data_IF_575214463563
#
_entry.id   IF_575214463563
#
_cell.length_a   1.000
_cell.length_b   1.000
_cell.length_c   1.000
_cell.angle_alpha   90.00
_cell.angle_beta   90.00
_cell.angle_gamma   90.00
#
_symmetry.space_group_name_H-M   'P 1'
#
loop_
_entity.id
_entity.type
_entity.pdbx_description
1 polymer ?
#
# COMPACT_ATOMS: atom_id res chain seq x y z
N UNK A 1 -11.43 -20.58 -109.21
CA UNK A 1 -11.37 -19.59 -107.66
C UNK A 1 -12.81 -19.54 -106.96
N UNK A 2 -12.96 -20.35 -106.49
CA UNK A 2 -14.43 -20.35 -105.72
C UNK A 2 -14.30 -20.53 -104.08
N UNK A 3 -13.15 -21.72 -103.83
CA UNK A 3 -13.14 -21.62 -102.12
C UNK A 3 -11.72 -20.85 -101.63
N UNK A 4 -11.56 -19.67 -102.28
CA UNK A 4 -10.72 -18.75 -101.51
C UNK A 4 -11.11 -17.72 -100.56
N UNK A 5 -12.78 -17.77 -100.21
CA UNK A 5 -13.00 -17.25 -99.41
C UNK A 5 -13.52 -17.73 -98.25
N UNK A 6 -13.23 -18.98 -97.89
CA UNK A 6 -13.28 -20.08 -96.34
C UNK A 6 -11.91 -20.04 -95.84
N UNK A 7 -11.08 -19.58 -96.18
CA UNK A 7 -9.78 -19.36 -95.32
C UNK A 7 -9.97 -18.58 -94.53
N UNK A 8 -10.38 -16.95 -94.17
CA UNK A 8 -10.27 -15.96 -93.82
C UNK A 8 -11.31 -16.03 -92.55
N UNK A 9 -12.23 -16.93 -92.75
CA UNK A 9 -13.64 -17.41 -91.81
C UNK A 9 -13.08 -18.39 -91.17
N UNK A 10 -12.08 -19.35 -91.70
CA UNK A 10 -11.74 -20.55 -90.24
C UNK A 10 -10.69 -19.62 -89.63
N UNK A 11 -9.95 -18.83 -89.73
CA UNK A 11 -8.55 -17.54 -89.60
C UNK A 11 -9.86 -16.71 -88.52
N UNK A 12 -10.50 -16.51 -88.38
CA UNK A 12 -11.57 -15.86 -87.58
C UNK A 12 -12.16 -16.33 -86.08
N UNK A 13 -12.73 -17.79 -86.53
CA UNK A 13 -12.76 -18.80 -85.95
C UNK A 13 -11.49 -19.22 -84.84
N UNK A 14 -10.53 -18.97 -84.81
CA UNK A 14 -9.27 -19.24 -84.02
C UNK A 14 -8.65 -18.34 -83.04
N UNK A 15 -9.17 -17.36 -83.25
CA UNK A 15 -8.26 -15.91 -82.64
C UNK A 15 -9.20 -16.12 -81.04
N UNK A 16 -9.75 -16.92 -80.96
CA UNK A 16 -10.63 -16.79 -79.11
C UNK A 16 -9.88 -17.98 -78.38
N UNK A 17 -9.12 -17.89 -77.67
CA UNK A 17 -8.14 -19.05 -77.02
C UNK A 17 -7.18 -18.54 -76.40
N UNK A 18 -6.89 -18.20 -75.28
CA UNK A 18 -6.41 -18.05 -74.44
C UNK A 18 -6.73 -16.85 -73.25
N UNK A 19 -7.58 -17.08 -72.25
CA UNK A 19 -7.30 -16.37 -70.87
C UNK A 19 -6.14 -17.01 -70.20
N UNK A 20 -4.92 -16.43 -69.66
CA UNK A 20 -3.98 -16.35 -68.87
C UNK A 20 -4.37 -16.95 -67.34
N UNK A 21 -4.82 -18.39 -67.42
CA UNK A 21 -4.95 -18.96 -65.94
C UNK A 21 -3.86 -18.62 -64.75
N UNK A 22 -3.94 -17.67 -64.29
CA UNK A 22 -2.95 -16.85 -63.40
C UNK A 22 -3.81 -18.40 -61.97
N UNK A 23 -2.66 -19.24 -62.05
CA UNK A 23 -2.90 -20.11 -60.69
C UNK A 23 -2.21 -18.88 -59.51
N UNK A 24 -3.04 -18.22 -59.33
CA UNK A 24 -2.68 -17.42 -57.93
C UNK A 24 -2.70 -18.56 -56.75
N UNK A 25 -1.07 -19.23 -56.21
CA UNK A 25 -1.27 -20.17 -55.39
C UNK A 25 -2.14 -19.09 -53.89
N UNK A 26 -2.63 -19.39 -53.80
CA UNK A 26 -2.75 -19.18 -52.75
C UNK A 26 -1.86 -20.09 -51.72
N UNK A 27 -0.91 -19.23 -51.51
CA UNK A 27 -0.01 -19.69 -50.40
C UNK A 27 -1.25 -19.35 -48.88
N UNK A 28 -1.17 -20.17 -48.48
CA UNK A 28 -2.17 -20.49 -47.11
C UNK A 28 -0.90 -20.51 -46.13
N UNK A 29 -0.96 -18.73 -46.32
CA UNK A 29 -0.70 -18.30 -44.79
C UNK A 29 -1.04 -18.94 -43.56
N UNK A 30 -0.12 -20.17 -43.16
CA UNK A 30 -0.34 -20.79 -42.34
C UNK A 30 -0.19 -19.32 -41.03
N UNK A 31 -1.17 -19.08 -39.90
CA UNK A 31 -1.68 -18.29 -38.82
C UNK A 31 -0.32 -18.72 -37.88
N UNK A 32 0.96 -17.70 -37.71
CA UNK A 32 1.97 -18.04 -36.96
C UNK A 32 1.24 -17.73 -36.15
N UNK A 33 1.03 -18.73 -34.82
CA UNK A 33 0.26 -18.61 -34.11
C UNK A 33 1.20 -17.76 -32.95
N UNK A 34 0.92 -16.46 -32.90
CA UNK A 34 1.30 -15.57 -32.22
C UNK A 34 1.66 -16.20 -31.19
N UNK A 35 2.50 -16.11 -30.17
CA UNK A 35 3.19 -16.44 -28.99
C UNK A 35 2.81 -15.41 -28.02
N UNK A 36 1.50 -15.30 -27.51
CA UNK A 36 1.21 -14.17 -26.93
C UNK A 36 1.60 -14.84 -25.09
N UNK A 37 2.01 -14.01 -24.58
CA UNK A 37 2.62 -14.27 -23.23
C UNK A 37 1.49 -14.23 -22.28
N UNK A 38 1.06 -15.26 -22.21
CA UNK A 38 0.26 -15.70 -21.06
C UNK A 38 -0.11 -15.50 -19.27
N UNK A 39 1.65 -15.03 -19.28
CA UNK A 39 2.01 -14.92 -17.66
C UNK A 39 1.33 -14.22 -16.77
N UNK A 40 0.73 -15.15 -15.90
CA UNK A 40 -0.74 -14.55 -14.51
C UNK A 40 -0.04 -13.47 -13.67
N UNK A 41 -0.08 -11.95 -14.42
CA UNK A 41 0.47 -11.40 -13.49
C UNK A 41 -0.56 -10.47 -12.28
N UNK A 42 -0.76 -11.29 -11.23
CA UNK A 42 -1.86 -10.91 -10.06
C UNK A 42 -1.82 -8.97 -9.91
N UNK A 43 -2.80 -8.91 -9.46
CA UNK A 43 -3.01 -7.37 -9.48
C UNK A 43 -2.59 -6.55 -8.41
N UNK A 44 -1.31 -7.54 -7.55
CA UNK A 44 -0.82 -7.39 -6.73
C UNK A 44 0.69 -6.92 -6.75
N UNK A 45 1.08 -7.40 -7.86
CA UNK A 45 2.13 -7.49 -8.06
C UNK A 45 3.31 -6.16 -8.75
N UNK A 46 4.38 -5.85 -8.60
CA UNK A 46 5.51 -4.88 -8.78
C UNK A 46 4.72 -4.25 -10.13
N UNK A 47 4.42 -3.11 -9.94
CA UNK A 47 3.67 -2.18 -11.36
C UNK A 47 2.19 -2.43 -11.78
N UNK A 48 1.34 -3.38 -10.72
CA UNK A 48 -0.14 -3.16 -11.36
C UNK A 48 -0.81 -1.84 -10.20
N UNK A 49 0.19 -1.11 -9.62
CA UNK A 49 -0.43 0.30 -8.69
C UNK A 49 0.05 1.33 -9.65
N UNK A 50 -0.89 2.48 -9.68
CA UNK A 50 -0.26 3.53 -10.76
C UNK A 50 0.83 4.72 -9.92
N UNK A 51 1.50 5.00 -10.16
CA UNK A 51 2.07 6.08 -9.52
C UNK A 51 1.45 7.19 -8.63
N UNK A 52 0.06 7.54 -8.32
CA UNK A 52 -0.41 8.43 -7.53
C UNK A 52 -0.63 7.07 -6.57
N UNK A 53 -1.52 6.09 -7.15
CA UNK A 53 -1.48 5.59 -5.69
C UNK A 53 -0.50 4.67 -4.99
N UNK A 54 0.38 4.67 -5.32
CA UNK A 54 1.46 4.29 -5.17
C UNK A 54 2.07 5.68 -4.05
N UNK A 55 2.32 6.64 -4.35
CA UNK A 55 2.43 7.57 -3.73
C UNK A 55 1.58 8.03 -2.47
N UNK A 56 0.35 8.05 -2.88
CA UNK A 56 -0.87 8.08 -1.42
C UNK A 56 -0.53 6.93 -0.57
N UNK A 57 -0.22 5.67 -0.69
CA UNK A 57 -0.15 4.62 0.04
C UNK A 57 1.14 4.72 1.00
N UNK A 58 2.40 5.29 0.23
CA UNK A 58 3.44 6.09 0.91
C UNK A 58 3.01 6.65 1.73
N UNK A 59 2.65 8.16 1.49
CA UNK A 59 2.07 9.23 2.60
C UNK A 59 1.62 8.67 3.55
N UNK A 60 0.36 8.14 3.31
CA UNK A 60 -1.00 7.12 4.52
C UNK A 60 0.11 6.29 5.61
N UNK A 61 0.44 5.58 4.64
CA UNK A 61 1.79 4.40 5.45
C UNK A 61 2.68 5.69 6.65
N UNK A 62 3.57 6.09 5.78
CA UNK A 62 4.07 7.15 7.28
C UNK A 62 3.30 8.15 7.92
N UNK A 63 1.77 8.77 7.59
CA UNK A 63 1.27 8.96 8.78
C UNK A 63 0.85 8.11 9.72
N UNK A 64 0.36 7.11 9.31
CA UNK A 64 -0.06 6.11 10.16
C UNK A 64 0.88 5.26 11.50
N UNK A 65 2.20 5.32 10.91
CA UNK A 65 3.86 4.85 11.88
C UNK A 65 3.90 6.14 13.00
N UNK A 66 3.47 7.48 12.11
CA UNK A 66 4.09 8.86 12.64
C UNK A 66 2.34 9.12 13.82
N UNK A 67 1.26 8.56 13.84
CA UNK A 67 0.26 8.61 14.76
C UNK A 67 0.65 7.53 15.49
N UNK A 68 1.01 6.33 15.51
CA UNK A 68 1.17 5.35 16.54
C UNK A 68 2.56 5.84 17.53
N UNK A 69 3.38 6.45 16.72
CA UNK A 69 4.54 6.78 17.73
C UNK A 69 4.14 7.93 18.86
N UNK A 70 3.02 9.05 18.20
CA UNK A 70 2.78 10.12 18.46
C UNK A 70 1.52 9.67 20.03
N UNK A 71 1.12 8.34 19.84
CA UNK A 71 0.24 7.99 20.87
C UNK A 71 0.75 7.24 21.92
N UNK A 72 2.20 6.62 21.50
CA UNK A 72 2.81 5.89 22.09
C UNK A 72 3.14 7.22 23.35
N UNK A 73 4.23 8.18 22.38
CA UNK A 73 4.68 9.38 23.42
C UNK A 73 3.50 9.92 24.65
N UNK A 74 2.95 10.12 24.31
CA UNK A 74 1.26 10.84 25.04
C UNK A 74 1.42 9.50 26.17
N UNK A 75 0.70 8.45 25.94
CA UNK A 75 1.13 7.67 26.88
C UNK A 75 1.97 7.46 27.64
N UNK A 76 3.06 7.36 27.14
CA UNK A 76 4.39 7.60 28.23
C UNK A 76 4.15 8.77 29.13
N UNK A 77 3.96 9.90 28.57
CA UNK A 77 3.96 11.31 29.19
C UNK A 77 3.36 11.08 30.51
N UNK A 78 2.27 10.42 29.93
CA UNK A 78 0.50 10.46 31.08
C UNK A 78 1.16 9.69 32.17
N UNK A 79 1.43 8.38 31.72
CA UNK A 79 2.02 7.49 33.23
C UNK A 79 2.88 8.31 33.70
N UNK A 80 3.60 9.07 33.20
CA UNK A 80 5.25 9.77 33.68
C UNK A 80 4.73 10.72 34.69
N UNK A 81 3.44 11.36 34.26
CA UNK A 81 2.44 12.34 34.58
C UNK A 81 2.13 11.90 36.49
N UNK A 82 1.52 10.52 36.11
CA UNK A 82 0.62 9.79 37.54
C UNK A 82 1.90 9.33 38.30
N UNK A 83 3.02 8.90 37.86
CA UNK A 83 4.07 8.38 38.62
C UNK A 83 4.56 9.68 39.96
N UNK A 84 4.28 10.42 39.19
CA UNK A 84 5.13 12.07 39.57
C UNK A 84 4.11 12.34 40.55
N UNK A 85 2.22 12.41 40.20
CA UNK A 85 1.48 12.91 41.28
C UNK A 85 1.75 11.73 42.51
N UNK A 86 1.43 10.31 42.11
CA UNK A 86 1.22 9.16 43.32
C UNK A 86 2.70 9.46 44.10
N UNK A 87 3.67 9.79 43.84
CA UNK A 87 5.38 10.38 44.61
C UNK A 87 5.05 11.72 45.37
N UNK A 88 4.53 12.43 45.03
CA UNK A 88 4.19 13.84 45.47
C UNK A 88 3.51 13.60 46.60
N UNK A 89 1.72 13.16 46.36
CA UNK A 89 0.94 12.81 47.11
C UNK A 89 1.30 12.01 48.11
N UNK A 90 2.17 10.57 48.10
CA UNK A 90 2.88 9.54 49.17
C UNK A 90 4.28 10.88 50.09
N UNK A 91 4.75 11.60 49.28
CA UNK A 91 5.82 12.37 50.31
C UNK A 91 4.75 13.20 51.12
N UNK A 92 3.92 13.96 50.28
CA UNK A 92 3.01 14.85 51.46
C UNK A 92 2.62 14.34 52.80
N UNK A 93 1.69 12.95 52.07
CA UNK A 93 1.47 12.38 53.69
C UNK A 93 2.40 11.56 54.35
N UNK A 94 3.42 11.52 53.82
CA UNK A 94 4.56 11.58 55.27
C UNK A 94 4.84 12.37 55.99
N UNK A 95 5.01 13.58 55.43
CA UNK A 95 5.39 14.47 56.40
C UNK A 95 4.55 15.62 57.31
N UNK A 96 3.05 15.23 56.85
CA UNK A 96 1.95 15.41 57.59
C UNK A 96 1.79 14.34 58.77
N UNK A 97 2.46 13.37 58.29
CA UNK A 97 2.30 12.25 58.93
C UNK A 97 3.62 12.68 60.55
N UNK A 98 4.64 12.63 60.20
CA UNK A 98 6.08 13.28 60.50
C UNK A 98 5.79 14.57 61.44
N UNK A 99 4.82 15.42 61.30
CA UNK A 99 4.62 16.74 61.87
C UNK A 99 3.76 16.65 62.84
N UNK A 100 2.54 15.59 62.63
CA UNK A 100 1.69 14.95 64.00
C UNK A 100 2.89 14.35 64.97
N UNK A 101 3.40 13.53 64.79
CA UNK A 101 4.27 12.67 65.42
C UNK A 101 5.03 14.04 66.28
N UNK A 102 5.94 14.73 65.59
CA UNK A 102 6.28 15.57 66.55
C UNK A 102 5.75 16.66 67.24
N UNK A 103 4.15 16.50 66.92
CA UNK A 103 3.68 17.48 67.90
C UNK A 103 2.76 17.15 69.02
N UNK A 104 2.83 15.68 68.78
CA UNK A 104 2.86 14.32 69.89
C UNK A 104 3.39 14.14 71.00
N UNK A 105 4.79 14.28 70.84
CA UNK A 105 6.15 14.36 71.31
C UNK A 105 6.27 15.31 72.16
N UNK A 106 6.35 16.55 71.71
CA UNK A 106 6.34 18.16 72.36
C UNK A 106 5.32 18.04 73.52
N UNK A 107 3.83 17.94 73.55
CA UNK A 107 3.09 17.74 73.83
C UNK A 107 3.10 16.84 75.17
N UNK A 108 3.77 15.69 74.63
CA UNK A 108 3.79 14.77 76.53
C UNK A 108 4.89 15.57 76.95
N UNK A 109 6.11 15.87 76.44
CA UNK A 109 7.35 16.21 77.21
C UNK A 109 7.09 17.91 78.05
N UNK A 110 6.15 18.18 77.39
CA UNK A 110 5.40 19.59 78.11
C UNK A 110 4.32 19.45 79.13
N UNK A 111 3.95 18.22 78.89
CA UNK A 111 2.85 17.47 80.38
C UNK A 111 3.67 16.83 81.25
N UNK A 112 5.00 16.44 81.29
CA UNK A 112 5.65 16.07 82.09
C UNK A 112 6.84 16.39 83.01
N UNK A 113 6.61 17.86 83.57
CA UNK A 113 7.35 18.39 84.28
C UNK A 113 6.73 18.60 86.12
N UNK A 114 7.51 18.14 86.61
CA UNK A 114 7.06 17.64 87.95
C UNK A 114 6.44 18.71 89.03
N UNK A 115 5.28 18.45 89.56
CA UNK A 115 4.80 19.43 90.38
C UNK A 115 5.82 19.17 91.51
N UNK A 116 6.62 20.24 92.06
CA UNK A 116 7.54 19.66 93.65
C UNK A 116 7.18 21.93 94.01
N UNK A 117 6.18 21.29 94.49
CA UNK A 117 6.36 22.59 96.58
C UNK A 117 4.88 22.02 97.26
#
# INVERSE_FOLDING_TARGET
MRNLLLLPLLYFLSSCGQEPQENEMVVRETPEMLSYDTTAIDSFSAGATSVDVAAEIRRSSRLYQDSIQKAKDLKAQTELLEKAKKTEEARKQSDAEKLKEQNRTKKAEEGASPATN
#
